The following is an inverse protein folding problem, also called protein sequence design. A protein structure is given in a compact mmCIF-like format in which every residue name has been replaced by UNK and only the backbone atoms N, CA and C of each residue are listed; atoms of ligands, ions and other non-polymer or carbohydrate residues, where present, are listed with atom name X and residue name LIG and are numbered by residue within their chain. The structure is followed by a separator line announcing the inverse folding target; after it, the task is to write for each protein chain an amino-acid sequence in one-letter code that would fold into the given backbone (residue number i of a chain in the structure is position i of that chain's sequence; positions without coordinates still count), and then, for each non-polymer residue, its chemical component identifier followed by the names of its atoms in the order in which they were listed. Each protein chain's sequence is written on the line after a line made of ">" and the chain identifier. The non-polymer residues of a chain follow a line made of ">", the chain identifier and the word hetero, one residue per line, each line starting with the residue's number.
data_IF_895025864678
#
_entry.id   IF_895025864678
#
_cell.length_a   1.000
_cell.length_b   1.000
_cell.length_c   1.000
_cell.angle_alpha   90.00
_cell.angle_beta   90.00
_cell.angle_gamma   90.00
#
_symmetry.space_group_name_H-M   'P 1'
#
loop_
_entity.id
_entity.type
_entity.pdbx_description
1 polymer ?
#
# COMPACT_ATOMS: atom_id res chain seq x y z
N UNK A 1 30.41 -9.43 10.18
CA UNK A 1 29.56 -8.44 10.83
C UNK A 1 28.53 -7.73 9.17
N UNK A 2 27.81 -8.47 9.15
CA UNK A 2 27.07 -8.40 7.89
C UNK A 2 25.78 -6.91 8.09
N UNK A 3 25.82 -6.15 7.44
CA UNK A 3 25.60 -4.66 7.77
C UNK A 3 24.12 -4.59 6.91
N UNK A 4 23.27 -5.78 7.63
CA UNK A 4 21.95 -5.57 7.21
C UNK A 4 21.36 -4.32 7.01
N UNK A 5 21.10 -3.68 5.67
CA UNK A 5 20.77 -2.30 5.52
C UNK A 5 19.17 -2.13 5.84
N UNK A 6 18.72 -1.28 6.36
CA UNK A 6 17.35 -0.64 7.21
C UNK A 6 16.57 -1.05 5.97
N UNK A 7 14.90 -1.54 6.59
CA UNK A 7 13.95 -1.72 5.49
C UNK A 7 13.69 -0.35 5.14
N UNK A 8 13.50 -0.77 3.67
CA UNK A 8 13.41 0.57 2.61
C UNK A 8 11.87 0.48 2.65
N UNK A 9 10.60 -0.60 2.63
CA UNK A 9 9.47 -0.94 2.06
C UNK A 9 8.76 -1.34 3.55
N UNK A 10 7.24 -0.50 2.90
CA UNK A 10 6.47 -0.65 4.19
C UNK A 10 5.24 -1.49 3.94
N UNK A 11 4.52 -2.44 4.21
CA UNK A 11 3.43 -2.91 3.86
C UNK A 11 2.59 -2.75 5.31
N UNK A 12 1.86 -1.52 4.39
CA UNK A 12 0.26 -1.41 5.69
C UNK A 12 -1.08 -2.20 5.69
N UNK A 13 -1.34 -2.50 6.50
CA UNK A 13 -2.54 -3.47 6.42
C UNK A 13 -4.01 -3.00 7.23
N UNK A 14 -4.81 -2.58 6.90
CA UNK A 14 -5.82 -2.14 7.52
C UNK A 14 -7.48 -3.50 6.85
N UNK A 15 -8.13 -3.56 7.92
CA UNK A 15 -9.72 -4.56 7.76
C UNK A 15 -10.54 -3.88 8.04
N UNK A 16 -11.66 -3.29 7.07
CA UNK A 16 -12.40 -3.27 7.64
C UNK A 16 -13.53 -3.56 8.41
N UNK A 17 -14.18 -3.04 9.35
CA UNK A 17 -15.37 -3.46 9.53
C UNK A 17 -16.39 -4.24 8.44
N UNK A 18 -17.04 -5.07 8.45
CA UNK A 18 -18.07 -5.92 7.03
C UNK A 18 -18.60 -4.60 6.92
N UNK A 19 -18.68 -4.76 5.26
CA UNK A 19 -19.34 -3.76 4.52
C UNK A 19 -18.77 -2.46 4.24
N UNK A 20 -17.69 -2.03 5.11
CA UNK A 20 -17.28 -0.77 5.23
C UNK A 20 -15.72 -0.26 4.43
N UNK A 21 -15.25 -1.54 3.52
CA UNK A 21 -14.56 -1.74 2.42
C UNK A 21 -14.28 0.24 2.07
N UNK A 22 -15.51 0.54 1.67
CA UNK A 22 -15.13 1.79 0.63
C UNK A 22 -14.90 2.93 1.55
N UNK A 23 -15.43 3.13 2.30
CA UNK A 23 -15.18 3.89 3.74
C UNK A 23 -13.76 3.97 3.96
N UNK A 24 -13.60 2.88 4.33
CA UNK A 24 -11.51 2.26 4.93
C UNK A 24 -10.86 2.99 3.63
N UNK A 25 -11.14 2.58 2.50
CA UNK A 25 -10.47 2.82 0.75
C UNK A 25 -10.56 4.69 1.08
N UNK A 26 -11.49 5.20 1.21
CA UNK A 26 -11.86 6.78 1.31
C UNK A 26 -10.94 7.39 1.98
N UNK A 27 -11.02 6.70 3.50
CA UNK A 27 -9.92 7.71 4.05
C UNK A 27 -8.70 7.09 3.73
N UNK A 28 -8.25 6.31 3.81
CA UNK A 28 -6.80 5.78 3.34
C UNK A 28 -6.24 7.08 2.10
N UNK A 29 -6.95 6.66 1.08
CA UNK A 29 -7.07 8.20 0.30
C UNK A 29 -7.01 9.24 0.45
N UNK A 30 -7.76 9.83 1.54
CA UNK A 30 -7.53 11.30 1.51
C UNK A 30 -6.39 11.63 3.10
N UNK A 31 -6.09 10.40 3.72
CA UNK A 31 -5.21 10.93 5.12
C UNK A 31 -4.18 10.22 4.53
N UNK A 32 -4.09 8.50 4.71
CA UNK A 32 -2.57 8.13 4.79
C UNK A 32 -2.27 8.35 3.31
N UNK A 33 -2.40 7.88 2.44
CA UNK A 33 -1.71 8.10 0.81
C UNK A 33 -1.49 9.29 1.19
N UNK A 34 -1.84 10.74 1.50
CA UNK A 34 -0.97 11.87 1.26
C UNK A 34 -0.03 11.94 2.44
N UNK A 35 -0.11 11.29 3.45
CA UNK A 35 0.87 11.20 4.54
C UNK A 35 2.39 10.83 3.57
N UNK A 36 1.96 9.30 3.00
CA UNK A 36 3.05 8.25 2.17
C UNK A 36 3.84 9.55 0.98
N UNK A 37 2.95 10.08 0.75
CA UNK A 37 3.47 10.59 -0.81
C UNK A 37 3.83 12.00 -0.40
N UNK A 38 3.77 12.86 0.29
CA UNK A 38 4.68 13.81 1.16
C UNK A 38 5.84 13.62 1.63
N UNK A 39 6.28 12.43 2.04
CA UNK A 39 7.27 11.75 2.48
C UNK A 39 8.53 11.91 1.50
N UNK A 40 9.53 12.99 1.33
CA UNK A 40 10.65 13.23 0.77
C UNK A 40 11.48 12.25 -0.01
N UNK A 41 11.79 10.53 1.18
CA UNK A 41 12.30 9.67 0.94
C UNK A 41 10.95 8.10 -0.14
N UNK A 42 9.93 9.10 -0.25
CA UNK A 42 9.16 8.10 -0.64
C UNK A 42 9.34 7.82 -2.44
N UNK A 43 9.27 6.45 -2.55
CA UNK A 43 9.69 6.49 -4.39
C UNK A 43 8.66 6.74 -4.93
N UNK A 44 7.42 5.51 -4.28
CA UNK A 44 6.07 5.25 -5.03
C UNK A 44 4.85 4.18 -3.95
N UNK A 45 3.66 4.44 -4.17
CA UNK A 45 2.66 3.52 -3.41
C UNK A 45 2.03 3.22 -4.09
N UNK A 46 1.22 1.86 -3.63
CA UNK A 46 -0.01 1.69 -4.31
C UNK A 46 -1.17 0.86 -3.28
N UNK A 47 -2.01 0.95 -3.68
CA UNK A 47 -3.17 0.94 -2.37
C UNK A 47 -3.72 -0.45 -3.67
N UNK A 48 -4.25 -1.09 -2.70
CA UNK A 48 -4.28 -2.68 -2.98
C UNK A 48 -5.97 -2.79 -2.16
N UNK A 49 -6.75 -3.78 -2.87
CA UNK A 49 -8.04 -4.32 -2.33
C UNK A 49 -7.76 -5.89 -2.13
N UNK A 50 -8.03 -6.00 -0.66
CA UNK A 50 -8.30 -8.14 -0.59
C UNK A 50 -9.27 -7.97 0.05
N UNK A 51 -9.58 -9.65 0.26
CA UNK A 51 -10.60 -9.90 0.61
C UNK A 51 -10.47 -10.01 1.77
N UNK A 52 -11.85 -10.01 2.37
CA UNK A 52 -12.37 -10.00 3.92
C UNK A 52 -12.65 -7.87 3.94
N UNK A 53 -13.12 -7.24 3.42
CA UNK A 53 -12.91 -5.80 3.49
C UNK A 53 -11.46 -5.41 3.15
N UNK A 54 -10.46 -6.04 3.13
CA UNK A 54 -9.17 -5.32 3.27
C UNK A 54 -8.44 -4.27 2.33
N UNK A 55 -7.60 -3.59 2.74
CA UNK A 55 -7.05 -2.55 1.93
C UNK A 55 -5.69 -2.39 2.39
N UNK A 56 -4.76 -2.25 1.64
CA UNK A 56 -3.22 -2.76 1.74
C UNK A 56 -2.39 -1.44 0.70
N UNK A 57 -1.74 -1.27 1.42
CA UNK A 57 -0.92 0.21 0.93
C UNK A 57 1.00 -0.56 1.15
N UNK A 58 1.67 -0.54 0.18
CA UNK A 58 2.81 -1.01 0.17
C UNK A 58 3.45 0.56 -0.46
N UNK A 59 4.26 0.74 -0.03
CA UNK A 59 5.54 2.36 -0.03
C UNK A 59 6.50 1.32 -0.10
N UNK A 60 7.48 2.45 -1.20
CA UNK A 60 8.70 1.88 -1.26
C UNK A 60 9.35 3.35 -0.78
N UNK A 61 10.63 3.07 -0.21
CA UNK A 61 11.34 4.58 0.55
C UNK A 61 12.80 4.59 -0.22
N UNK A 62 13.84 5.38 -0.05
CA UNK A 62 15.00 5.55 0.01
C UNK A 62 15.79 5.44 1.39
N UNK A 63 15.01 5.23 2.49
CA UNK A 63 15.53 4.91 3.76
C UNK A 63 14.27 4.48 4.59
N UNK A 64 14.51 4.36 5.97
CA UNK A 64 13.81 3.96 6.64
C UNK A 64 12.25 4.44 6.95
N UNK A 65 10.86 3.39 6.28
CA UNK A 65 9.57 4.42 6.59
C UNK A 65 9.35 4.65 8.30
N UNK A 66 8.74 5.87 7.97
CA UNK A 66 8.22 6.26 8.81
C UNK A 66 6.66 5.28 8.95
N UNK A 67 6.55 5.35 10.49
CA UNK A 67 5.37 4.95 10.60
C UNK A 67 4.01 5.80 10.00
N UNK A 68 2.99 5.06 10.04
CA UNK A 68 1.69 5.34 9.10
C UNK A 68 0.29 5.88 10.43
N UNK A 69 -0.36 6.85 10.14
CA UNK A 69 -1.65 7.09 10.78
C UNK A 69 -2.45 5.79 10.58
N UNK A 70 -2.84 5.32 11.70
CA UNK A 70 -4.50 4.72 11.66
C UNK A 70 -5.30 5.12 11.42
N UNK A 71 -6.86 4.37 10.79
CA UNK A 71 -7.74 5.13 10.84
C UNK A 71 -9.11 4.98 12.10
N UNK A 72 -9.99 5.69 11.99
CA UNK A 72 -10.14 5.73 12.99
C UNK A 72 -10.87 4.21 13.61
N UNK A 73 -11.27 3.87 14.79
CA UNK A 73 -11.60 2.58 15.04
C UNK A 73 -12.88 1.89 14.82
N UNK A 74 -13.41 2.68 14.31
CA UNK A 74 -14.88 2.62 14.58
C UNK A 74 -15.22 2.11 12.60
N UNK A 75 -14.00 2.10 11.99
CA UNK A 75 -14.19 2.12 10.48
C UNK A 75 -12.88 0.54 10.39
N UNK A 76 -12.41 -0.10 11.75
CA UNK A 76 -11.73 -1.37 11.65
C UNK A 76 -12.36 -2.51 12.32
N UNK A 77 -12.00 -3.65 11.38
CA UNK A 77 -12.12 -4.84 12.54
C UNK A 77 -10.59 -5.35 13.60
N UNK A 78 -10.21 -4.79 13.04
CA UNK A 78 -8.95 -5.25 14.33
C UNK A 78 -7.43 -3.64 13.88
N UNK A 79 -6.90 -3.51 14.77
CA UNK A 79 -6.11 -2.64 14.78
C UNK A 79 -5.05 -3.17 13.81
N UNK A 80 -4.46 -1.69 12.91
CA UNK A 80 -3.65 -1.68 11.53
C UNK A 80 -2.38 -2.91 11.72
N UNK A 81 -1.85 -3.22 10.88
CA UNK A 81 -0.81 -3.97 10.54
C UNK A 81 0.32 -3.13 10.30
N UNK A 82 1.63 -2.94 10.33
CA UNK A 82 2.62 -2.47 10.13
C UNK A 82 3.85 -3.13 10.02
N UNK A 83 4.21 -3.56 8.71
CA UNK A 83 5.29 -4.36 8.42
C UNK A 83 6.54 -3.85 7.52
N UNK A 84 7.45 -3.47 8.00
CA UNK A 84 8.68 -2.71 7.49
C UNK A 84 9.30 -4.30 6.93
N UNK A 85 10.22 -3.99 5.56
CA UNK A 85 10.73 -4.93 5.35
C UNK A 85 11.39 -4.45 4.25
N UNK A 86 12.92 -5.16 3.85
CA UNK A 86 13.66 -4.90 2.63
C UNK A 86 13.67 -5.81 1.23
N UNK A 87 13.37 -4.80 0.34
CA UNK A 87 13.08 -5.40 -1.20
C UNK A 87 14.80 -5.99 -1.31
N UNK A 88 14.92 -7.14 -1.83
CA UNK A 88 15.67 -7.96 -2.15
C UNK A 88 15.74 -7.70 -3.62
N UNK A 89 15.30 -7.84 -4.60
CA UNK A 89 15.20 -7.67 -6.15
C UNK A 89 13.70 -6.66 -6.98
N UNK A 90 13.90 -6.06 -7.79
CA UNK A 90 12.69 -5.92 -8.73
C UNK A 90 12.67 -6.63 -10.22
N UNK A 91 12.05 -7.79 -10.16
CA UNK A 91 11.65 -8.24 -11.90
C UNK A 91 10.47 -7.39 -12.73
N UNK A 92 10.92 -7.03 -13.69
CA UNK A 92 9.97 -6.63 -14.51
C UNK A 92 9.22 -7.99 -15.28
N UNK A 93 7.83 -8.07 -15.46
CA UNK A 93 7.72 -9.04 -16.26
C UNK A 93 7.62 -8.41 -18.07
N UNK A 94 7.58 -9.19 -18.61
CA UNK A 94 7.33 -9.39 -19.82
C UNK A 94 5.88 -9.24 -20.96
N UNK A 95 4.80 -8.72 -20.08
CA UNK A 95 3.42 -8.33 -20.23
C UNK A 95 3.42 -8.05 -21.83
N UNK A 96 2.96 -9.00 -22.69
CA UNK A 96 2.09 -8.66 -24.30
C UNK A 96 1.47 -8.03 -24.01
N UNK A 97 1.63 -6.31 -24.39
CA UNK A 97 0.64 -5.37 -24.97
C UNK A 97 -0.81 -6.32 -25.58
N UNK A 98 -2.10 -6.14 -25.13
CA UNK A 98 -3.53 -6.88 -26.23
C UNK A 98 -3.69 -5.56 -26.50
N UNK A 99 -3.40 -5.47 -27.89
CA UNK A 99 -4.10 -4.55 -28.78
C UNK A 99 -5.70 -4.82 -28.69
N UNK A 100 -6.47 -3.95 -27.99
CA UNK A 100 -8.06 -3.56 -28.63
C UNK A 100 -7.87 -3.58 -29.70
N UNK A 101 -8.38 -4.83 -30.60
CA UNK A 101 -9.38 -4.15 -31.71
C UNK A 101 -10.74 -4.66 -31.37
N UNK A 102 -11.30 -3.37 -31.45
CA UNK A 102 -13.02 -3.47 -31.98
C UNK A 102 -12.96 -2.46 -32.53
N UNK A 103 -12.74 -2.47 -34.24
CA UNK A 103 -13.48 -1.76 -35.10
C UNK A 103 -14.86 -1.88 -34.69
N UNK A 104 -15.69 -0.71 -35.01
CA UNK A 104 -16.70 -0.21 -35.11
C UNK A 104 -17.85 -1.61 -35.91
N UNK A 105 -19.42 -1.79 -35.26
CA UNK A 105 -20.21 -2.11 -36.11
C UNK A 105 -21.50 -1.04 -36.03
#
# INVERSE_FOLDING_TARGET
>A
MTITSPPDTLMWEARAQAGRQADLLSHIEQTVLPTVIADPACLDAGIYLGGQDRVVLIAHFTSAPPPLPAPPDDLLLRSVHQWPFRRHATCRGSAAHTSDASAAG
#
